data_IF_486296406456
#
_entry.id   IF_486296406456
#
_cell.length_a   1.000
_cell.length_b   1.000
_cell.length_c   1.000
_cell.angle_alpha   90.00
_cell.angle_beta   90.00
_cell.angle_gamma   90.00
#
_symmetry.space_group_name_H-M   'P 1'
#
loop_
_entity.id
_entity.type
_entity.pdbx_description
1 polymer ?
#
# COMPACT_ATOMS: atom_id res chain seq x y z
N UNK A 1 -56.76 -1.57 -64.46
CA UNK A 1 -57.17 -2.38 -63.04
C UNK A 1 -56.91 -1.21 -62.07
N UNK A 2 -57.72 -0.69 -61.20
CA UNK A 2 -56.97 -0.70 -59.85
C UNK A 2 -56.79 -1.10 -58.54
N UNK A 3 -55.92 -1.46 -58.08
CA UNK A 3 -54.97 -1.33 -57.22
C UNK A 3 -55.67 -1.06 -55.63
N UNK A 4 -56.36 -1.86 -55.17
CA UNK A 4 -56.72 -1.65 -53.42
C UNK A 4 -55.99 -1.99 -52.50
N UNK A 5 -55.19 -0.88 -52.09
CA UNK A 5 -54.24 -1.17 -50.94
C UNK A 5 -55.13 -1.41 -49.71
N UNK A 6 -54.49 -2.10 -48.90
CA UNK A 6 -55.01 -2.56 -47.96
C UNK A 6 -54.03 -2.51 -46.44
N UNK A 7 -53.86 -1.34 -45.76
CA UNK A 7 -53.31 -0.88 -45.10
C UNK A 7 -53.11 -1.40 -43.44
N UNK A 8 -52.43 -2.67 -42.93
CA UNK A 8 -52.22 -3.47 -41.53
C UNK A 8 -51.44 -2.39 -41.17
N UNK A 9 -51.94 -1.62 -40.43
CA UNK A 9 -50.64 -0.97 -39.50
C UNK A 9 -50.35 -1.96 -38.18
N UNK A 10 -49.35 -2.40 -37.91
CA UNK A 10 -48.94 -2.80 -36.72
C UNK A 10 -49.44 -1.71 -35.63
N UNK A 11 -50.39 -2.36 -34.70
CA UNK A 11 -51.11 -1.47 -33.75
C UNK A 11 -49.81 -1.65 -32.71
N UNK A 12 -49.49 -0.91 -32.15
CA UNK A 12 -48.52 -0.55 -30.64
C UNK A 12 -49.44 -1.04 -29.99
N UNK A 13 -49.29 -2.14 -29.04
CA UNK A 13 -50.07 -2.36 -27.28
C UNK A 13 -49.25 -1.72 -26.63
N UNK A 14 -49.48 -0.37 -26.75
CA UNK A 14 -49.19 -0.12 -25.22
C UNK A 14 -49.08 -1.39 -23.94
N UNK A 15 -48.08 -2.00 -23.77
CA UNK A 15 -47.98 -2.84 -22.55
C UNK A 15 -48.59 -1.46 -21.13
N UNK A 16 -49.81 -2.21 -20.79
CA UNK A 16 -50.09 -1.45 -19.86
C UNK A 16 -49.12 -1.31 -18.56
N UNK A 17 -49.20 -0.51 -18.15
CA UNK A 17 -47.85 -0.11 -16.95
C UNK A 17 -48.33 -0.93 -15.65
N UNK A 18 -47.47 -1.43 -15.51
CA UNK A 18 -47.89 -2.13 -13.69
C UNK A 18 -48.03 -1.17 -13.06
N UNK A 19 -48.99 -1.72 -11.66
CA UNK A 19 -50.09 -1.11 -10.87
C UNK A 19 -49.25 -0.25 -9.62
N UNK A 20 -47.62 -1.04 -9.85
CA UNK A 20 -46.66 -0.33 -9.19
C UNK A 20 -45.67 -0.88 -9.02
N UNK A 21 -44.14 -0.84 -9.07
CA UNK A 21 -43.29 -1.68 -9.26
C UNK A 21 -41.80 -1.02 -7.89
N UNK A 22 -41.32 -2.16 -8.11
CA UNK A 22 -40.47 -2.42 -7.15
C UNK A 22 -38.72 -2.42 -7.68
N UNK A 23 -38.15 -1.78 -6.42
CA UNK A 23 -36.44 -1.34 -6.26
C UNK A 23 -35.92 -2.20 -5.59
N UNK A 24 -34.71 -2.61 -5.87
CA UNK A 24 -33.59 -3.48 -4.72
C UNK A 24 -32.58 -2.09 -4.43
N UNK A 25 -32.22 -1.67 -3.72
CA UNK A 25 -31.05 -1.23 -3.47
C UNK A 25 -30.15 -1.51 -2.39
N UNK A 26 -28.72 -1.19 -2.50
CA UNK A 26 -27.84 -2.12 -1.92
C UNK A 26 -26.79 -0.91 -1.60
N UNK A 27 -26.25 -1.23 -0.70
CA UNK A 27 -24.83 0.22 -0.30
C UNK A 27 -23.83 -0.19 -1.09
N UNK A 28 -23.09 0.71 -1.73
CA UNK A 28 -22.39 1.26 -2.76
C UNK A 28 -20.81 0.28 -1.95
N UNK A 29 -20.69 -0.15 -0.87
CA UNK A 29 -19.58 -1.01 -0.24
C UNK A 29 -20.42 -2.14 0.80
N UNK A 30 -21.06 -2.70 -0.11
CA UNK A 30 -21.80 -4.36 0.36
C UNK A 30 -20.67 -5.12 0.18
N UNK A 31 -19.92 -5.95 0.88
CA UNK A 31 -19.03 -6.63 1.62
C UNK A 31 -19.54 -7.66 2.29
N UNK A 32 -18.69 -9.10 2.26
CA UNK A 32 -18.53 -9.95 3.13
C UNK A 32 -18.28 -9.46 4.63
N UNK A 33 -17.87 -8.22 4.98
CA UNK A 33 -17.96 -7.70 6.17
C UNK A 33 -19.17 -7.45 7.42
N UNK A 34 -19.07 -7.92 8.38
CA UNK A 34 -20.31 -7.99 9.19
C UNK A 34 -21.76 -7.60 8.39
N UNK A 35 -22.87 -6.98 9.08
CA UNK A 35 -23.75 -6.98 8.70
C UNK A 35 -24.39 -5.65 7.45
N UNK A 36 -24.75 -5.91 6.73
CA UNK A 36 -25.13 -4.72 5.25
C UNK A 36 -26.98 -4.66 5.49
N UNK A 37 -26.52 -3.65 5.23
CA UNK A 37 -28.39 -3.16 5.08
C UNK A 37 -28.45 -3.11 3.50
N UNK A 38 -29.95 -3.83 3.15
CA UNK A 38 -30.16 -3.95 2.01
C UNK A 38 -31.59 -2.84 1.80
N UNK A 39 -32.08 -2.07 1.16
CA UNK A 39 -33.71 -1.78 0.47
C UNK A 39 -34.16 -2.31 -0.18
N UNK A 40 -35.81 -2.22 0.03
CA UNK A 40 -36.87 -2.88 -1.31
C UNK A 40 -37.85 -1.68 -1.28
N UNK A 41 -37.72 -0.71 -2.34
CA UNK A 41 -38.52 0.65 -2.39
C UNK A 41 -39.83 -0.43 -3.55
N UNK A 42 -40.89 0.26 -2.44
CA UNK A 42 -42.37 -0.63 -3.39
C UNK A 42 -42.97 0.79 -3.84
N UNK A 43 -43.31 1.34 -4.84
CA UNK A 43 -43.72 2.67 -5.70
C UNK A 43 -45.05 2.05 -6.30
N UNK A 44 -46.05 2.86 -5.86
CA UNK A 44 -47.71 2.88 -6.21
C UNK A 44 -47.88 3.94 -7.28
N UNK A 45 -47.84 3.04 -8.47
CA UNK A 45 -48.20 4.15 -9.59
C UNK A 45 -49.21 3.70 -9.97
N UNK A 46 -50.77 3.51 -9.35
CA UNK A 46 -51.90 3.45 -9.74
C UNK A 46 -52.46 5.09 -8.96
N UNK A 47 -53.60 4.84 -9.44
CA UNK A 47 -54.48 6.34 -9.13
C UNK A 47 -55.49 5.57 -7.56
N UNK A 48 -55.50 4.78 -7.27
CA UNK A 48 -55.78 4.06 -5.57
C UNK A 48 -54.58 3.44 -4.85
N UNK A 49 -54.81 3.63 -3.24
CA UNK A 49 -53.69 2.98 -2.89
C UNK A 49 -53.70 1.70 -2.31
N UNK A 50 -52.43 1.17 -2.74
CA UNK A 50 -52.10 -0.39 -2.45
C UNK A 50 -51.73 -0.25 -1.02
N UNK A 51 -52.56 -1.37 -0.64
CA UNK A 51 -52.81 -1.86 0.54
C UNK A 51 -52.21 -2.82 1.37
N UNK A 52 -51.71 -2.06 1.87
CA UNK A 52 -50.56 -3.31 3.01
C UNK A 52 -49.72 -4.68 1.85
N UNK A 53 -49.14 -4.25 0.88
CA UNK A 53 -48.27 -5.31 0.09
C UNK A 53 -47.86 -6.21 1.02
N UNK A 54 -47.18 -7.34 0.75
CA UNK A 54 -46.42 -8.20 1.17
C UNK A 54 -45.20 -7.85 0.29
N UNK A 55 -44.17 -7.77 0.86
CA UNK A 55 -42.73 -7.95 0.74
C UNK A 55 -41.91 -9.47 0.73
N UNK A 56 -41.74 -9.97 -0.24
CA UNK A 56 -41.06 -11.66 0.14
C UNK A 56 -39.69 -11.56 -0.69
N UNK A 57 -38.42 -11.82 0.27
CA UNK A 57 -37.20 -11.33 -0.36
C UNK A 57 -36.88 -12.64 -0.01
N UNK A 58 -36.61 -14.27 -0.95
CA UNK A 58 -35.80 -15.30 -0.60
C UNK A 58 -34.71 -14.95 -0.46
N UNK A 59 -34.10 -16.08 0.55
CA UNK A 59 -32.69 -15.67 0.88
C UNK A 59 -31.78 -17.03 0.72
N UNK A 60 -30.90 -17.04 -0.14
CA UNK A 60 -29.98 -18.33 -0.54
C UNK A 60 -28.51 -17.63 -0.83
N UNK A 61 -28.13 -18.64 -0.40
CA UNK A 61 -26.45 -18.39 -0.28
C UNK A 61 -25.97 -17.69 -1.58
N UNK A 62 -25.17 -16.77 -1.75
CA UNK A 62 -24.28 -16.46 -0.38
C UNK A 62 -25.21 -15.49 0.34
N UNK A 63 -26.24 -15.25 -0.35
CA UNK A 63 -27.11 -13.81 0.57
C UNK A 63 -27.57 -14.52 2.07
N UNK A 64 -27.44 -14.24 3.68
CA UNK A 64 -28.04 -14.89 4.60
C UNK A 64 -28.44 -13.59 5.30
N UNK A 65 -29.37 -14.72 6.26
CA UNK A 65 -29.87 -13.24 7.43
C UNK A 65 -29.26 -13.43 8.68
N UNK A 66 -28.74 -12.11 9.28
CA UNK A 66 -28.35 -12.34 10.65
C UNK A 66 -28.92 -12.94 11.49
N UNK A 67 -29.04 -13.32 12.82
CA UNK A 67 -29.83 -13.60 13.78
C UNK A 67 -30.99 -12.44 14.10
N UNK A 68 -31.77 -12.95 13.61
CA UNK A 68 -32.73 -11.60 14.64
C UNK A 68 -33.27 -10.57 13.54
N UNK A 69 -32.77 -10.84 12.51
CA UNK A 69 -33.37 -9.99 11.41
C UNK A 69 -34.78 -9.44 11.01
N UNK A 70 -35.19 -10.42 11.51
CA UNK A 70 -37.06 -9.97 11.25
C UNK A 70 -37.17 -9.03 12.72
N UNK A 71 -36.61 -8.59 13.63
CA UNK A 71 -36.79 -7.81 14.44
C UNK A 71 -36.30 -6.24 14.34
N UNK A 72 -35.34 -6.18 13.14
CA UNK A 72 -34.92 -4.55 13.22
C UNK A 72 -34.95 -4.31 11.54
N UNK A 73 -36.19 -5.22 10.99
CA UNK A 73 -36.98 -4.42 9.51
C UNK A 73 -37.67 -3.60 9.84
N UNK A 74 -37.51 -2.05 9.40
CA UNK A 74 -38.24 -0.66 9.27
C UNK A 74 -38.32 -0.16 7.92
N UNK A 75 -39.30 0.74 7.79
CA UNK A 75 -39.70 1.77 6.73
C UNK A 75 -39.31 3.03 6.77
N UNK A 76 -38.92 3.58 5.22
CA UNK A 76 -38.30 4.43 5.20
C UNK A 76 -37.28 4.80 6.08
N UNK A 77 -36.50 5.94 6.26
CA UNK A 77 -35.63 6.69 6.68
C UNK A 77 -35.97 6.60 8.61
N UNK A 78 -36.92 5.58 9.25
CA UNK A 78 -37.40 6.51 10.05
C UNK A 78 -37.45 5.05 11.17
N UNK A 79 -37.71 5.01 12.44
CA UNK A 79 -37.20 4.21 13.33
C UNK A 79 -38.66 3.14 13.45
N UNK A 80 -39.50 2.96 12.30
CA UNK A 80 -40.82 2.82 12.27
C UNK A 80 -40.65 1.14 12.10
N UNK A 81 -40.28 0.39 13.23
CA UNK A 81 -40.40 -1.53 12.82
C UNK A 81 -41.66 -1.86 12.27
N UNK A 82 -41.50 -3.20 11.00
CA UNK A 82 -42.41 -3.48 10.23
C UNK A 82 -42.35 -4.73 10.89
N UNK A 83 -43.76 -5.62 10.88
CA UNK A 83 -43.91 -7.02 11.19
C UNK A 83 -43.17 -7.95 9.97
N UNK A 84 -42.17 -8.60 10.56
CA UNK A 84 -41.39 -9.25 9.49
C UNK A 84 -41.08 -10.85 10.20
N UNK A 85 -40.98 -12.09 9.11
CA UNK A 85 -40.82 -13.28 9.77
C UNK A 85 -39.82 -14.11 8.69
N UNK A 86 -39.38 -14.81 8.84
CA UNK A 86 -38.67 -15.91 8.20
C UNK A 86 -39.22 -16.91 7.87
N UNK A 87 -39.91 -17.50 6.71
CA UNK A 87 -40.83 -18.41 6.48
C UNK A 87 -40.24 -19.21 4.97
N UNK A 88 -40.82 -20.41 4.54
CA UNK A 88 -40.74 -20.67 3.29
C UNK A 88 -40.98 -20.24 2.26
N UNK A 89 -39.94 -19.66 0.94
CA UNK A 89 -40.26 -18.79 -0.11
C UNK A 89 -41.30 -19.71 -0.73
N UNK A 90 -42.23 -18.98 -1.11
CA UNK A 90 -43.65 -19.33 -2.20
C UNK A 90 -43.28 -18.63 -3.84
N UNK A 91 -41.97 -18.60 -3.87
CA UNK A 91 -41.31 -17.91 -5.42
C UNK A 91 -39.82 -18.58 -5.69
N UNK A 92 -39.43 -19.40 -4.33
CA UNK A 92 -38.18 -19.76 -4.73
C UNK A 92 -37.98 -21.43 -3.69
N UNK A 93 -36.68 -21.86 -3.52
CA UNK A 93 -36.26 -22.90 -2.92
C UNK A 93 -35.77 -22.21 -1.63
N UNK A 94 -36.20 -22.87 -0.58
CA UNK A 94 -35.32 -21.99 0.85
C UNK A 94 -36.89 -21.39 1.97
N UNK A 95 -35.40 -20.32 2.13
CA UNK A 95 -36.44 -19.36 3.37
C UNK A 95 -36.36 -18.42 2.31
N UNK A 96 -37.45 -17.34 3.13
CA UNK A 96 -37.27 -15.91 2.29
C UNK A 96 -37.41 -15.09 3.82
N UNK A 97 -37.06 -13.67 3.42
CA UNK A 97 -37.73 -12.94 4.42
C UNK A 97 -39.30 -12.20 4.06
N UNK A 98 -40.11 -12.55 4.67
CA UNK A 98 -41.55 -12.27 4.50
C UNK A 98 -41.99 -10.70 5.10
N UNK A 99 -42.32 -9.90 4.89
CA UNK A 99 -41.87 -8.47 5.84
C UNK A 99 -43.93 -7.69 5.29
N UNK A 100 -44.00 -7.70 6.27
CA UNK A 100 -46.03 -7.18 6.03
C UNK A 100 -45.79 -5.45 5.91
N UNK A 101 -46.11 -5.14 4.32
CA UNK A 101 -45.64 -3.47 4.01
C UNK A 101 -46.94 -2.78 4.80
N UNK A 102 -46.28 -1.39 5.00
CA UNK A 102 -47.34 -0.82 5.07
C UNK A 102 -48.54 -0.19 3.86
N UNK A 103 -49.65 0.64 4.03
CA UNK A 103 -50.27 1.33 2.93
C UNK A 103 -49.33 2.30 1.66
N UNK A 104 -49.51 1.93 0.86
CA UNK A 104 -48.60 3.07 -0.16
C UNK A 104 -49.62 3.45 -1.07
N UNK A 105 -49.60 5.06 -0.69
CA UNK A 105 -50.62 5.80 -0.63
C UNK A 105 -50.46 6.25 -2.88
N UNK A 106 -51.65 6.25 -3.29
CA UNK A 106 -51.35 6.02 -4.94
C UNK A 106 -50.27 7.50 -5.27
N UNK A 107 -49.28 7.35 -6.37
CA UNK A 107 -48.13 8.13 -6.25
C UNK A 107 -46.94 8.00 -5.42
N UNK A 108 -47.01 6.97 -4.34
CA UNK A 108 -46.08 7.41 -3.05
C UNK A 108 -45.34 6.22 -3.28
N UNK A 109 -44.34 6.34 -2.47
CA UNK A 109 -43.14 4.96 -2.40
C UNK A 109 -43.09 4.51 -0.89
N UNK A 110 -42.88 3.35 -0.33
CA UNK A 110 -42.24 2.70 1.00
C UNK A 110 -40.94 2.02 0.40
N UNK A 111 -39.90 2.47 1.47
CA UNK A 111 -38.68 1.75 1.03
C UNK A 111 -38.50 0.95 2.53
N UNK A 112 -38.04 -1.01 2.04
CA UNK A 112 -38.26 -1.16 3.72
C UNK A 112 -36.97 -1.57 3.38
N UNK A 113 -36.00 -1.38 5.21
CA UNK A 113 -34.81 -1.35 5.74
C UNK A 113 -34.54 -2.67 6.06
N UNK A 114 -33.73 -3.41 5.95
CA UNK A 114 -32.99 -5.23 6.84
C UNK A 114 -31.78 -5.48 6.34
N UNK A 115 -30.93 -5.83 7.18
CA UNK A 115 -29.88 -6.75 7.49
C UNK A 115 -29.94 -7.75 6.79
N UNK A 116 -28.78 -8.00 6.03
CA UNK A 116 -27.85 -9.61 5.01
C UNK A 116 -26.62 -9.46 5.85
N UNK A 117 -26.17 -11.08 6.02
CA UNK A 117 -24.61 -10.93 5.81
C UNK A 117 -24.60 -11.43 4.65
N UNK A 118 -23.29 -11.99 3.61
CA UNK A 118 -23.22 -12.42 2.31
C UNK A 118 -22.03 -13.23 3.16
N UNK A 119 -22.03 -14.51 2.18
CA UNK A 119 -20.81 -15.40 2.96
C UNK A 119 -19.48 -15.37 1.56
N UNK A 120 -19.54 -14.85 0.63
CA UNK A 120 -18.80 -15.13 -0.64
C UNK A 120 -18.87 -13.22 -1.62
N UNK A 121 -17.62 -13.23 -1.84
CA UNK A 121 -17.38 -11.76 -2.67
C UNK A 121 -17.69 -12.39 -4.07
N UNK A 122 -18.02 -11.47 -5.26
CA UNK A 122 -18.16 -11.37 -6.38
C UNK A 122 -20.15 -11.16 -6.68
N UNK A 123 -20.04 -11.38 -7.54
CA UNK A 123 -21.54 -11.31 -8.47
C UNK A 123 -22.17 -12.36 -7.61
N UNK A 124 -23.48 -11.03 -7.07
CA UNK A 124 -24.89 -11.73 -6.67
C UNK A 124 -26.04 -11.54 -6.99
N UNK A 125 -27.40 -12.34 -6.93
CA UNK A 125 -28.64 -11.76 -7.39
C UNK A 125 -28.98 -11.47 -6.36
N UNK A 126 -30.16 -10.66 -5.74
CA UNK A 126 -31.26 -10.97 -4.78
C UNK A 126 -32.45 -9.94 -5.82
N UNK A 127 -33.37 -10.89 -5.30
CA UNK A 127 -34.89 -10.91 -5.70
C UNK A 127 -35.81 -10.77 -5.16
N UNK A 128 -36.80 -9.62 -5.01
CA UNK A 128 -37.57 -9.13 -4.56
C UNK A 128 -38.92 -9.16 -5.26
N UNK A 129 -40.16 -10.08 -4.54
CA UNK A 129 -41.10 -9.94 -4.66
C UNK A 129 -42.38 -9.11 -4.06
N UNK A 130 -43.26 -8.61 -4.85
CA UNK A 130 -44.15 -7.60 -3.78
C UNK A 130 -45.49 -7.87 -4.40
N UNK A 131 -46.21 -8.57 -3.46
CA UNK A 131 -47.83 -8.87 -3.84
C UNK A 131 -48.76 -7.63 -2.80
N UNK A 132 -50.29 -7.50 -3.63
CA UNK A 132 -51.26 -7.19 -2.72
C UNK A 132 -51.72 -8.23 -1.68
N UNK A 133 -51.79 -7.98 -0.91
CA UNK A 133 -52.40 -8.63 0.45
C UNK A 133 -53.81 -9.47 -0.21
N UNK A 134 -54.86 -8.52 -0.83
CA UNK A 134 -55.98 -8.90 -1.41
C UNK A 134 -56.04 -9.28 -2.82
N UNK A 135 -54.76 -9.30 -3.39
CA UNK A 135 -54.77 -9.81 -5.01
C UNK A 135 -53.36 -10.11 -5.27
N UNK A 136 -53.15 -11.82 -4.91
CA UNK A 136 -51.69 -11.92 -4.67
C UNK A 136 -51.19 -12.25 -6.18
N UNK A 137 -52.47 -12.61 -7.10
CA UNK A 137 -52.24 -13.05 -8.63
C UNK A 137 -51.47 -11.51 -9.44
N UNK A 138 -51.55 -10.21 -8.52
CA UNK A 138 -51.18 -8.69 -9.03
C UNK A 138 -49.79 -8.73 -8.66
N UNK A 139 -48.97 -9.83 -8.49
CA UNK A 139 -47.21 -9.51 -7.97
C UNK A 139 -46.80 -9.19 -9.17
N UNK A 140 -45.44 -8.14 -8.56
CA UNK A 140 -44.68 -7.62 -9.36
C UNK A 140 -43.10 -8.28 -8.84
N UNK A 141 -42.25 -8.41 -9.80
CA UNK A 141 -40.84 -9.00 -8.93
C UNK A 141 -40.03 -8.54 -9.65
N UNK A 142 -38.37 -8.34 -9.02
CA UNK A 142 -37.82 -7.36 -9.82
C UNK A 142 -36.42 -8.25 -8.86
N UNK A 143 -35.36 -8.24 -9.59
CA UNK A 143 -34.10 -9.36 -9.61
C UNK A 143 -33.11 -7.88 -9.68
N UNK A 144 -31.95 -7.75 -8.72
CA UNK A 144 -30.86 -6.62 -8.90
C UNK A 144 -29.32 -7.49 -8.47
N UNK A 145 -28.79 -7.19 -9.54
CA UNK A 145 -27.14 -7.45 -9.58
C UNK A 145 -26.63 -6.79 -8.32
N UNK A 146 -26.02 -8.15 -7.29
CA UNK A 146 -25.25 -7.00 -6.22
C UNK A 146 -23.78 -7.07 -6.47
N UNK A 147 -22.86 -6.51 -6.10
CA UNK A 147 -21.26 -6.79 -6.37
C UNK A 147 -21.12 -6.39 -4.65
N UNK A 148 -20.27 -7.89 -4.52
CA UNK A 148 -20.20 -7.75 -2.65
C UNK A 148 -18.47 -7.95 -2.84
N UNK A 149 -17.95 -6.97 -1.78
CA UNK A 149 -16.67 -7.28 -2.01
C UNK A 149 -15.97 -7.94 -1.14
N UNK A 150 -14.78 -8.66 -0.77
CA UNK A 150 -14.30 -9.60 -0.55
C UNK A 150 -13.60 -8.60 0.71
N UNK A 151 -13.08 -9.37 1.92
CA UNK A 151 -12.33 -9.30 2.95
C UNK A 151 -10.62 -9.96 2.54
N UNK A 152 -9.72 -8.97 3.28
CA UNK A 152 -8.56 -9.72 3.40
C UNK A 152 -7.84 -9.32 4.81
N UNK A 153 -6.56 -9.17 4.95
CA UNK A 153 -6.17 -8.89 6.78
C UNK A 153 -4.67 -8.22 5.71
N UNK A 154 -4.74 -7.04 6.30
CA UNK A 154 -3.25 -6.42 6.56
C UNK A 154 -3.08 -6.43 8.24
N UNK A 155 -1.64 -6.96 8.04
CA UNK A 155 -0.93 -7.18 9.32
C UNK A 155 0.31 -6.37 8.87
N UNK A 156 0.81 -5.25 10.23
CA UNK A 156 1.74 -4.48 10.16
C UNK A 156 2.39 -4.35 11.69
N UNK A 157 3.78 -3.98 11.73
CA UNK A 157 4.38 -3.93 12.84
C UNK A 157 5.46 -2.78 12.63
N UNK A 158 5.52 -2.47 13.67
CA UNK A 158 7.23 -1.18 14.02
C UNK A 158 8.02 -2.15 15.15
N UNK A 159 9.10 -2.45 14.32
CA UNK A 159 10.03 -3.71 15.28
C UNK A 159 11.19 -2.79 15.53
N UNK A 160 12.23 -3.02 16.69
CA UNK A 160 13.52 -2.69 16.67
C UNK A 160 14.47 -3.49 15.55
N UNK A 161 15.98 -3.72 15.47
CA UNK A 161 16.67 -4.80 14.75
C UNK A 161 16.77 -5.98 15.26
N UNK A 162 16.40 -6.45 16.29
CA UNK A 162 16.13 -7.60 17.48
C UNK A 162 14.76 -8.05 16.81
N UNK A 163 14.08 -7.19 16.46
CA UNK A 163 12.16 -8.05 16.06
C UNK A 163 11.57 -7.64 17.33
N UNK A 164 11.97 -6.79 18.55
CA UNK A 164 11.04 -6.51 19.66
C UNK A 164 10.08 -5.45 18.82
N UNK A 165 8.83 -5.50 19.23
CA UNK A 165 8.33 -3.84 18.97
C UNK A 165 8.99 -2.95 19.97
N UNK A 166 8.59 -1.20 19.18
CA UNK A 166 9.32 -0.15 18.96
C UNK A 166 8.15 0.32 20.66
N UNK A 167 8.80 0.89 21.56
CA UNK A 167 7.39 1.47 22.61
C UNK A 167 7.03 2.93 22.31
N UNK A 168 5.72 3.23 22.01
CA UNK A 168 5.61 4.76 21.26
C UNK A 168 5.43 4.86 20.22
N UNK A 169 5.68 3.92 19.12
CA UNK A 169 5.79 3.92 17.64
C UNK A 169 4.50 3.22 17.57
N UNK A 170 3.83 3.65 16.62
CA UNK A 170 2.34 3.17 15.68
C UNK A 170 2.62 3.32 14.46
N UNK A 171 1.56 1.84 14.06
CA UNK A 171 1.36 1.86 12.35
C UNK A 171 0.10 2.65 12.02
N UNK A 172 0.63 3.22 10.94
CA UNK A 172 -0.81 4.10 10.03
C UNK A 172 -1.18 3.28 8.87
N UNK A 173 -2.47 2.80 8.93
CA UNK A 173 -3.40 2.29 8.38
C UNK A 173 -4.56 2.92 7.37
N UNK A 174 -4.24 3.66 6.45
CA UNK A 174 -5.39 4.39 5.68
C UNK A 174 -5.24 5.51 6.33
N UNK A 175 -4.45 6.33 6.92
CA UNK A 175 -4.36 7.52 7.61
C UNK A 175 -4.92 7.24 9.17
N UNK A 176 -5.31 6.31 9.59
CA UNK A 176 -5.73 5.83 11.35
C UNK A 176 -4.44 5.67 11.84
N UNK A 177 -4.32 5.97 12.74
CA UNK A 177 -3.44 5.10 14.10
C UNK A 177 -4.38 4.69 14.58
N UNK A 178 -3.32 3.17 14.49
CA UNK A 178 -3.48 1.75 15.24
C UNK A 178 -2.37 1.83 16.32
N UNK A 179 -1.88 0.29 16.92
CA UNK A 179 -0.93 0.07 17.74
C UNK A 179 0.50 0.23 16.90
N UNK A 180 1.54 -0.42 17.71
CA UNK A 180 2.73 -0.68 17.10
C UNK A 180 2.78 -1.73 16.48
N UNK A 181 1.92 -3.15 16.88
CA UNK A 181 1.20 -3.98 15.55
C UNK A 181 -0.10 -3.61 15.57
N UNK A 182 -0.41 -4.43 14.43
CA UNK A 182 -2.11 -4.65 13.78
C UNK A 182 -2.33 -5.30 13.12
N UNK A 183 -3.41 -6.01 12.99
CA UNK A 183 -4.03 -7.21 12.47
C UNK A 183 -5.37 -6.95 11.68
N UNK A 184 -5.47 -6.03 11.11
CA UNK A 184 -6.86 -5.48 10.54
C UNK A 184 -7.67 -5.93 9.60
N UNK A 185 -8.91 -6.39 9.18
CA UNK A 185 -9.67 -7.16 8.69
C UNK A 185 -9.98 -6.05 7.62
N UNK A 186 -9.58 -5.73 6.52
CA UNK A 186 -9.58 -4.58 5.57
C UNK A 186 -10.39 -5.31 4.37
N UNK A 187 -11.42 -4.47 3.68
CA UNK A 187 -11.64 -4.78 2.25
C UNK A 187 -11.12 -5.12 1.43
N UNK A 188 -11.48 -5.54 0.16
CA UNK A 188 -10.48 -6.37 -0.28
C UNK A 188 -9.70 -4.89 -1.60
N UNK A 189 -8.63 -4.73 -1.96
CA UNK A 189 -8.30 -3.38 -2.46
C UNK A 189 -6.43 -2.93 -1.88
N UNK A 190 -6.33 -2.11 -2.60
CA UNK A 190 -5.19 -1.21 -2.27
C UNK A 190 -5.41 -0.36 -1.03
N UNK A 191 -4.39 -0.89 -0.17
CA UNK A 191 -4.60 0.29 1.42
C UNK A 191 -2.57 0.53 1.44
N UNK A 192 -2.95 1.88 1.97
CA UNK A 192 -1.62 2.66 2.46
C UNK A 192 -1.13 2.18 3.97
N UNK A 193 0.01 1.66 4.12
CA UNK A 193 0.50 1.40 4.97
C UNK A 193 2.20 2.34 5.93
N UNK A 194 1.82 3.06 6.60
CA UNK A 194 2.93 3.48 6.97
C UNK A 194 3.22 3.11 8.47
N UNK A 195 4.14 4.23 9.01
CA UNK A 195 4.27 4.34 10.89
C UNK A 195 4.96 5.25 11.27
N UNK A 196 4.87 5.81 12.55
CA UNK A 196 5.19 7.18 13.25
C UNK A 196 6.62 7.23 13.42
N UNK A 197 7.29 6.49 12.96
CA UNK A 197 8.73 6.80 13.04
C UNK A 197 8.97 7.75 11.93
N UNK A 198 10.18 8.73 12.31
CA UNK A 198 10.49 9.76 11.70
C UNK A 198 10.98 9.22 10.33
N UNK A 199 10.83 9.99 9.43
CA UNK A 199 10.79 9.33 8.22
C UNK A 199 11.05 7.99 7.29
N UNK A 200 9.95 7.48 7.99
CA UNK A 200 9.65 5.97 7.46
C UNK A 200 8.98 5.90 6.13
N UNK A 201 9.19 5.35 5.37
CA UNK A 201 8.26 4.92 3.92
C UNK A 201 6.95 4.71 4.01
N UNK A 202 6.52 4.90 3.18
CA UNK A 202 4.93 4.63 3.72
C UNK A 202 5.14 4.03 1.83
N UNK A 203 3.54 2.72 1.70
CA UNK A 203 3.72 1.90 1.00
C UNK A 203 2.31 1.64 0.86
N UNK A 204 2.08 1.18 0.01
CA UNK A 204 0.44 0.82 -0.92
C UNK A 204 0.56 -0.84 -1.37
N UNK A 205 -0.11 -1.67 -0.55
CA UNK A 205 0.07 -2.67 -0.51
C UNK A 205 -1.79 -3.40 -1.31
N UNK A 206 -1.34 -4.25 -1.96
CA UNK A 206 -2.72 -4.43 -2.32
C UNK A 206 -3.37 -5.86 -1.67
N UNK A 207 -4.50 -5.99 -1.09
CA UNK A 207 -4.96 -7.16 -0.36
C UNK A 207 -6.42 -8.12 -1.30
N UNK A 208 -6.10 -9.60 -1.41
CA UNK A 208 -7.32 -9.93 -1.88
C UNK A 208 -7.82 -10.22 -1.12
N UNK A 209 -9.66 -11.34 -1.50
CA UNK A 209 -10.11 -12.07 -0.53
C UNK A 209 -9.42 -12.67 -0.12
N UNK A 210 -9.99 -12.94 1.37
CA UNK A 210 -8.76 -14.02 2.16
C UNK A 210 -7.08 -13.88 1.93
N UNK A 211 -6.61 -12.79 1.98
CA UNK A 211 -4.93 -12.98 1.17
C UNK A 211 -4.71 -11.86 2.87
N UNK A 212 -3.44 -11.95 2.90
CA UNK A 212 -2.94 -11.51 4.13
C UNK A 212 -1.56 -10.56 3.54
N UNK A 213 -1.27 -8.99 3.08
CA UNK A 213 -0.65 -8.04 3.63
C UNK A 213 0.45 -7.92 4.31
N UNK A 214 1.53 -8.16 4.58
CA UNK A 214 2.53 -7.99 5.47
C UNK A 214 3.33 -6.99 5.50
N UNK A 215 3.27 -5.55 6.23
CA UNK A 215 3.99 -4.89 6.54
C UNK A 215 5.12 -4.96 7.51
N UNK A 216 5.99 -4.41 7.40
CA UNK A 216 7.55 -4.13 8.77
C UNK A 216 8.17 -2.86 8.65
N UNK A 217 7.61 -1.83 9.78
CA UNK A 217 9.41 -1.13 9.65
C UNK A 217 9.97 -1.13 10.84
N UNK A 218 11.49 -0.76 10.65
CA UNK A 218 12.19 -1.07 11.39
C UNK A 218 12.67 0.20 12.26
N UNK A 219 12.64 0.16 13.19
CA UNK A 219 13.58 1.62 13.95
C UNK A 219 15.12 0.80 14.57
N UNK A 220 16.08 1.37 13.37
CA UNK A 220 17.54 0.62 13.85
C UNK A 220 18.55 2.02 13.73
N UNK A 221 19.70 1.61 14.23
CA UNK A 221 20.98 2.76 14.28
C UNK A 221 22.00 2.15 13.36
N UNK A 222 21.84 1.02 12.59
CA UNK A 222 23.01 0.04 12.19
C UNK A 222 23.57 0.83 11.15
N UNK A 223 24.43 1.25 10.06
CA UNK A 223 24.75 1.86 9.49
C UNK A 223 24.39 0.96 7.74
N UNK A 224 24.11 -0.25 7.88
CA UNK A 224 23.64 -0.73 7.14
C UNK A 224 22.16 -1.54 7.71
N UNK A 225 21.00 -1.20 7.09
CA UNK A 225 20.12 -2.13 7.77
C UNK A 225 18.38 -1.78 6.67
N UNK A 226 17.40 -2.63 6.85
CA UNK A 226 16.18 -2.59 6.58
C UNK A 226 15.51 -1.38 7.40
N UNK A 227 14.90 -0.53 6.53
CA UNK A 227 13.94 0.49 7.41
C UNK A 227 12.81 0.51 7.47
N UNK A 228 12.25 -0.42 6.37
CA UNK A 228 10.76 -1.01 5.96
C UNK A 228 11.09 -1.78 4.85
N UNK A 229 9.88 -2.63 4.95
CA UNK A 229 9.73 -4.42 4.08
C UNK A 229 8.45 -4.83 3.95
N UNK A 230 7.83 -5.20 2.72
CA UNK A 230 6.35 -6.10 2.65
C UNK A 230 7.05 -7.50 2.25
N UNK A 231 5.81 -8.16 3.09
CA UNK A 231 6.11 -10.09 3.05
C UNK A 231 7.65 -10.16 3.95
N UNK A 232 7.84 -11.39 3.40
CA UNK A 232 9.49 -11.46 3.87
C UNK A 232 10.40 -11.11 4.53
N UNK A 233 11.34 -10.95 5.51
CA UNK A 233 12.17 -10.03 6.52
C UNK A 233 13.03 -10.58 4.89
N UNK A 234 13.42 -9.17 4.83
CA UNK A 234 14.66 -9.32 4.21
C UNK A 234 16.07 -9.88 4.77
N UNK A 235 17.21 -10.50 3.99
CA UNK A 235 18.30 -11.26 4.35
C UNK A 235 19.21 -10.34 3.70
N UNK A 236 20.05 -10.08 5.14
CA UNK A 236 21.94 -9.31 4.80
C UNK A 236 22.46 -10.66 4.56
N UNK A 237 23.55 -11.01 3.10
CA UNK A 237 24.01 -12.10 3.19
C UNK A 237 25.37 -11.64 2.99
N UNK A 238 25.45 -10.37 3.09
CA UNK A 238 26.90 -9.54 3.77
C UNK A 238 27.37 -8.53 2.54
N UNK A 239 28.46 -7.34 3.13
CA UNK A 239 28.43 -6.34 2.69
C UNK A 239 30.05 -6.26 2.61
N UNK A 240 30.54 -5.24 2.18
CA UNK A 240 32.27 -5.08 2.13
C UNK A 240 31.70 -3.54 2.21
N UNK A 241 33.33 -3.18 2.18
CA UNK A 241 33.70 -1.58 1.58
C UNK A 241 35.05 -1.34 1.47
N UNK A 242 35.01 -1.17 0.13
CA UNK A 242 36.10 -0.73 -0.35
C UNK A 242 36.69 0.60 -1.70
N UNK A 243 37.76 1.08 -1.35
CA UNK A 243 37.84 2.47 -2.31
C UNK A 243 38.32 2.42 -3.86
N UNK A 244 38.47 3.54 -4.29
CA UNK A 244 38.95 3.72 -5.86
C UNK A 244 40.69 4.01 -5.42
N UNK A 245 41.24 3.84 -6.07
CA UNK A 245 42.35 4.59 -6.73
C UNK A 245 42.11 5.82 -6.88
N UNK A 246 42.63 7.05 -5.57
CA UNK A 246 42.71 8.56 -6.71
C UNK A 246 44.05 9.14 -6.66
N UNK A 247 44.02 10.26 -6.36
CA UNK A 247 45.62 10.71 -7.06
C UNK A 247 45.35 12.14 -6.85
N UNK A 248 46.14 13.22 -7.25
CA UNK A 248 46.06 14.37 -6.21
C UNK A 248 44.66 15.48 -7.52
N UNK A 249 43.94 14.95 -8.21
CA UNK A 249 43.09 15.68 -8.69
C UNK A 249 41.86 14.63 -8.95
N UNK A 250 42.31 13.55 -8.87
CA UNK A 250 40.82 12.70 -8.68
C UNK A 250 40.62 12.16 -7.23
N UNK A 251 39.35 12.25 -7.00
CA UNK A 251 39.34 11.78 -5.50
C UNK A 251 38.87 10.12 -5.36
N UNK A 252 39.75 9.96 -4.30
CA UNK A 252 39.68 8.56 -3.55
C UNK A 252 37.80 8.33 -2.92
N UNK A 253 37.50 7.70 -4.04
CA UNK A 253 35.92 7.24 -3.78
C UNK A 253 35.53 6.20 -2.68
N UNK A 254 34.76 6.21 -1.96
CA UNK A 254 34.35 4.81 -1.23
C UNK A 254 33.09 4.02 -1.83
N UNK A 255 33.34 3.04 -1.71
CA UNK A 255 32.37 1.92 -2.40
C UNK A 255 31.46 0.97 -1.01
N UNK A 256 30.76 1.30 -0.75
CA UNK A 256 29.91 0.57 0.29
C UNK A 256 28.52 -0.66 -0.84
N UNK A 257 29.30 -1.75 -0.36
CA UNK A 257 28.52 -3.05 -1.09
C UNK A 257 27.99 -4.13 -1.01
N UNK A 258 26.38 -4.46 -0.75
CA UNK A 258 25.61 -5.12 0.28
C UNK A 258 25.25 -6.29 -0.50
N UNK A 259 25.13 -7.15 -0.03
CA UNK A 259 24.43 -8.01 -0.41
C UNK A 259 22.80 -9.05 -0.25
N UNK A 260 21.92 -8.35 -0.63
CA UNK A 260 20.52 -8.57 -0.10
C UNK A 260 19.80 -9.45 -0.94
N UNK A 261 19.46 -10.55 -0.05
CA UNK A 261 18.20 -11.76 -0.50
C UNK A 261 16.84 -11.14 0.11
N UNK A 262 15.70 -10.99 -1.52
CA UNK A 262 14.68 -11.11 -0.61
C UNK A 262 13.26 -11.65 -1.78
N UNK A 263 12.88 -12.57 -1.04
CA UNK A 263 12.26 -13.63 -1.83
C UNK A 263 10.85 -13.04 -2.12
N UNK A 264 10.17 -12.06 -2.03
CA UNK A 264 9.13 -11.18 -2.55
C UNK A 264 8.71 -10.32 -2.00
N UNK A 265 7.89 -9.54 -2.53
CA UNK A 265 7.44 -8.02 -1.82
C UNK A 265 8.18 -6.69 -2.59
N UNK A 266 8.57 -5.75 -1.49
CA UNK A 266 9.54 -4.77 -2.00
C UNK A 266 10.26 -4.30 -0.31
N UNK A 267 11.73 -3.81 -0.55
CA UNK A 267 12.30 -3.20 0.85
C UNK A 267 12.99 -2.33 0.51
N UNK A 268 12.70 -1.71 2.04
CA UNK A 268 13.71 0.11 1.91
C UNK A 268 14.84 -0.32 2.53
N UNK A 269 16.04 0.13 1.87
CA UNK A 269 17.35 -0.01 3.01
C UNK A 269 17.88 1.44 3.39
N UNK A 270 18.41 1.47 4.58
CA UNK A 270 19.26 2.89 4.37
C UNK A 270 20.43 2.41 4.35
N UNK A 271 21.79 3.12 3.95
CA UNK A 271 23.23 2.46 3.75
C UNK A 271 23.77 3.97 4.10
N UNK A 272 24.52 3.94 5.26
CA UNK A 272 25.11 4.97 6.21
C UNK A 272 26.56 5.13 5.31
N UNK A 273 26.84 6.13 4.92
CA UNK A 273 28.24 6.70 4.52
C UNK A 273 29.46 6.41 5.96
N UNK A 274 30.60 5.13 5.45
CA UNK A 274 31.30 4.89 6.43
C UNK A 274 32.14 6.51 6.96
N UNK A 275 32.31 6.12 8.37
CA UNK A 275 33.16 7.81 8.76
C UNK A 275 34.04 7.03 9.48
N UNK A 276 35.08 6.46 9.30
CA UNK A 276 36.31 6.68 8.79
C UNK A 276 37.12 7.59 8.48
N UNK A 277 36.33 8.14 7.52
CA UNK A 277 36.75 9.19 7.09
C UNK A 277 35.80 10.75 6.12
N UNK A 278 36.45 11.59 5.90
CA UNK A 278 35.56 12.40 5.54
C UNK A 278 35.18 12.25 4.21
N UNK A 279 33.96 11.85 3.87
CA UNK A 279 33.00 12.16 2.52
C UNK A 279 32.21 13.38 1.93
N UNK A 280 32.39 13.39 0.60
CA UNK A 280 31.19 14.51 -0.33
C UNK A 280 30.27 13.46 -0.32
N UNK A 281 28.91 14.49 -0.01
CA UNK A 281 27.65 14.47 -0.83
C UNK A 281 26.84 13.23 0.17
N UNK A 282 26.17 12.80 -0.48
CA UNK A 282 24.67 11.49 -0.65
C UNK A 282 25.07 10.69 -1.36
N UNK A 283 25.53 9.63 -0.68
CA UNK A 283 26.07 8.39 -1.87
C UNK A 283 25.21 7.76 -3.40
N UNK A 284 25.83 7.60 -4.01
CA UNK A 284 25.08 7.30 -5.52
C UNK A 284 24.93 5.28 -5.20
N UNK A 285 23.33 5.67 -5.65
CA UNK A 285 23.79 4.13 -5.45
C UNK A 285 23.58 3.07 -6.84
N UNK A 286 24.03 2.17 -7.42
CA UNK A 286 24.09 0.80 -8.54
C UNK A 286 23.29 -0.49 -7.60
N UNK A 287 22.91 -1.01 -9.03
CA UNK A 287 22.54 -2.31 -8.35
C UNK A 287 21.85 -3.06 -9.77
N UNK A 288 22.21 -4.27 -9.22
CA UNK A 288 21.62 -5.57 -10.35
C UNK A 288 20.25 -6.14 -10.49
N UNK A 289 19.55 -5.36 -9.60
CA UNK A 289 17.53 -5.31 -8.86
C UNK A 289 17.19 -4.31 -9.44
N UNK A 290 16.05 -4.66 -9.71
CA UNK A 290 14.93 -3.87 -9.94
C UNK A 290 14.70 -2.74 -8.79
N UNK A 291 15.76 -1.56 -8.85
CA UNK A 291 16.06 -0.22 -7.99
C UNK A 291 14.75 0.12 -8.81
N UNK A 292 13.28 0.37 -7.45
CA UNK A 292 12.59 1.71 -7.72
C UNK A 292 13.06 3.12 -7.73
N UNK A 293 13.35 2.96 -6.73
CA UNK A 293 13.70 4.61 -5.75
C UNK A 293 15.33 4.48 -5.18
N UNK A 294 16.15 6.00 -5.35
CA UNK A 294 17.14 6.38 -4.34
C UNK A 294 16.84 7.48 -3.98
N UNK A 295 16.81 7.78 -2.73
CA UNK A 295 16.74 9.07 -1.72
C UNK A 295 17.62 9.21 -1.13
N UNK A 296 17.45 10.51 -0.41
CA UNK A 296 18.78 10.78 0.79
C UNK A 296 18.12 11.50 2.36
N UNK A 297 18.09 10.32 2.98
CA UNK A 297 17.09 10.75 4.39
C UNK A 297 18.46 10.54 5.22
N UNK A 298 18.46 11.71 6.19
CA UNK A 298 19.83 11.96 7.19
C UNK A 298 20.93 12.42 6.98
N UNK A 299 21.11 12.16 5.51
CA UNK A 299 22.83 11.95 5.14
C UNK A 299 23.06 10.13 4.75
N UNK A 300 22.50 9.45 4.61
CA UNK A 300 22.17 8.27 4.41
C UNK A 300 21.68 8.14 3.35
N UNK A 301 22.06 6.71 2.16
CA UNK A 301 21.64 6.72 1.00
C UNK A 301 20.51 5.59 1.47
N UNK A 302 19.40 6.05 0.98
CA UNK A 302 17.91 4.72 1.18
C UNK A 302 17.73 4.15 -0.32
N UNK A 303 17.86 3.36 -0.43
CA UNK A 303 17.38 2.67 -1.84
C UNK A 303 15.84 1.85 -1.27
N UNK A 304 15.22 2.23 -2.40
CA UNK A 304 14.14 1.15 -2.64
C UNK A 304 13.84 -0.32 -3.60
N UNK A 305 14.15 -1.29 -3.18
CA UNK A 305 14.00 -2.23 -4.52
C UNK A 305 13.06 -3.53 -4.06
N UNK A 306 11.95 -3.78 -5.63
CA UNK A 306 11.53 -4.67 -5.38
C UNK A 306 11.97 -6.44 -5.50
N UNK A 307 11.45 -7.38 -5.28
CA UNK A 307 11.59 -8.47 -5.28
C UNK A 307 13.15 -9.06 -6.02
N UNK A 308 14.18 -9.53 -5.39
CA UNK A 308 15.67 -9.21 -5.83
C UNK A 308 16.04 -10.46 -5.62
N UNK A 309 15.18 -11.95 -5.71
CA UNK A 309 16.03 -12.78 -5.87
C UNK A 309 16.92 -13.54 -5.20
N UNK A 310 17.97 -14.81 -5.67
CA UNK A 310 19.23 -15.39 -4.81
C UNK A 310 20.15 -14.05 -4.77
N UNK A 311 20.57 -13.30 -3.76
CA UNK A 311 21.24 -12.14 -3.70
C UNK A 311 21.15 -10.99 -4.69
N UNK A 312 21.05 -9.90 -4.40
CA UNK A 312 21.19 -8.57 -5.30
C UNK A 312 22.19 -7.99 -4.36
N UNK A 313 23.34 -7.91 -5.70
CA UNK A 313 24.14 -6.48 -5.01
C UNK A 313 23.83 -5.17 -5.54
N UNK A 314 23.88 -4.15 -3.88
CA UNK A 314 23.67 -2.88 -3.92
C UNK A 314 25.08 -2.37 -4.14
N UNK A 315 25.37 -1.39 -4.73
CA UNK A 315 26.42 -0.93 -4.36
C UNK A 315 26.50 1.36 -4.25
N UNK A 316 26.64 1.40 -3.19
CA UNK A 316 26.45 2.80 -2.58
C UNK A 316 27.81 3.10 -2.77
N UNK A 317 28.30 4.55 -4.07
CA UNK A 317 29.51 4.80 -3.96
C UNK A 317 29.36 6.74 -3.61
N UNK A 318 30.03 6.87 -2.48
CA UNK A 318 31.04 8.14 -1.85
C UNK A 318 32.01 8.13 -2.47
N UNK A 319 31.79 9.97 -2.71
CA UNK A 319 32.71 10.40 -2.95
C UNK A 319 33.40 11.01 -2.02
N UNK A 320 35.12 10.69 -2.21
CA UNK A 320 36.00 11.25 -1.06
C UNK A 320 36.30 12.64 -1.49
N UNK A 321 37.57 13.15 -1.01
CA UNK A 321 38.47 14.04 -1.33
C UNK A 321 40.02 13.29 -2.60
N UNK A 322 40.60 14.36 -2.98
CA UNK A 322 41.97 13.90 -3.37
C UNK A 322 42.97 13.44 -2.93
N UNK A 323 43.40 12.37 -2.88
CA UNK A 323 44.81 11.95 -2.45
C UNK A 323 45.81 12.93 -1.94
N UNK A 324 45.88 13.31 -0.93
CA UNK A 324 46.87 14.17 -0.54
C UNK A 324 46.28 15.49 0.14
N UNK A 325 44.72 15.77 -0.07
CA UNK A 325 43.97 16.69 0.09
C UNK A 325 43.47 16.44 1.86
N UNK A 326 44.65 16.71 2.47
CA UNK A 326 44.44 16.94 4.30
C UNK A 326 43.31 17.90 5.08
N UNK A 327 43.32 19.00 4.21
CA UNK A 327 42.81 20.45 5.04
C UNK A 327 41.19 20.25 4.43
N UNK A 328 40.70 19.60 3.51
CA UNK A 328 39.51 19.22 2.65
C UNK A 328 39.45 20.95 2.32
N UNK A 329 39.93 21.06 1.63
CA UNK A 329 39.87 22.47 0.83
C UNK A 329 39.47 22.41 -0.74
N UNK A 330 40.19 21.53 -1.50
CA UNK A 330 39.66 20.69 -2.48
C UNK A 330 40.87 21.11 -3.53
N UNK A 331 42.06 21.40 -3.14
CA UNK A 331 43.03 21.56 -3.94
C UNK A 331 43.90 20.75 -3.13
N UNK A 332 45.54 20.28 -3.91
CA UNK A 332 46.23 19.65 -3.06
C UNK A 332 47.18 20.38 -3.16
N UNK A 333 47.81 20.86 -2.21
CA UNK A 333 49.17 22.27 -2.31
C UNK A 333 50.21 22.04 -1.37
N UNK A 334 50.80 22.93 -0.64
CA UNK A 334 51.46 23.11 0.29
C UNK A 334 51.34 23.35 1.29
N UNK A 335 50.12 23.76 2.03
CA UNK A 335 49.43 23.76 3.20
C UNK A 335 49.12 22.43 3.82
N UNK A 336 48.49 21.60 2.75
CA UNK A 336 48.14 20.13 2.74
C UNK A 336 49.94 19.46 3.19
N UNK A 337 50.80 19.77 2.47
CA UNK A 337 52.15 19.71 3.01
C UNK A 337 52.71 19.41 4.19
N UNK A 338 52.24 20.96 5.00
CA UNK A 338 52.63 21.50 5.98
C UNK A 338 51.67 20.30 7.27
N UNK A 339 50.43 20.01 6.91
CA UNK A 339 49.28 19.69 7.85
C UNK A 339 49.64 18.14 8.07
N UNK A 340 50.22 17.60 6.49
CA UNK A 340 50.45 15.84 6.71
C UNK A 340 52.01 15.73 7.76
N UNK A 341 52.71 16.83 7.79
CA UNK A 341 54.14 16.59 8.22
C UNK A 341 53.52 16.85 10.01
N UNK A 342 52.56 18.05 10.12
CA UNK A 342 52.32 18.13 11.94
C UNK A 342 51.44 16.83 12.29
N UNK A 343 50.55 16.04 11.29
CA UNK A 343 49.73 15.05 11.84
C UNK A 343 51.00 13.42 11.80
N UNK A 344 52.10 13.85 11.46
CA UNK A 344 53.15 12.81 11.40
C UNK A 344 53.68 12.67 12.63
N UNK A 345 54.37 13.89 13.03
CA UNK A 345 54.69 14.68 13.94
C UNK A 345 54.00 14.52 15.48
N UNK A 346 52.47 14.76 15.52
CA UNK A 346 51.81 14.54 16.55
C UNK A 346 51.25 12.60 16.92
N UNK A 347 51.69 11.88 15.55
CA UNK A 347 51.06 10.86 15.60
C UNK A 347 49.47 10.60 15.61
N UNK A 348 48.98 11.55 15.21
CA UNK A 348 47.65 11.93 14.67
C UNK A 348 47.24 11.66 13.05
N UNK A 349 45.85 11.30 12.88
CA UNK A 349 45.81 10.31 11.59
C UNK A 349 45.31 11.77 10.91
N UNK A 350 45.71 11.71 9.53
CA UNK A 350 45.22 12.57 8.62
C UNK A 350 44.71 11.57 7.50
N UNK A 351 43.31 12.08 6.49
CA UNK A 351 42.76 11.22 5.81
C UNK A 351 43.23 11.52 5.00
N UNK A 352 43.36 11.15 3.90
CA UNK A 352 43.91 11.39 2.25
C UNK A 352 45.49 11.64 2.60
N UNK A 353 46.14 11.59 3.78
CA UNK A 353 47.71 11.94 3.66
C UNK A 353 48.66 10.31 3.02
N UNK A 354 48.30 9.41 3.14
CA UNK A 354 49.58 8.36 2.39
C UNK A 354 49.35 8.45 1.13
N UNK A 355 50.56 9.15 1.01
CA UNK A 355 50.18 9.83 -0.81
C UNK A 355 50.83 8.87 -1.15
N UNK A 356 51.53 7.62 -0.69
CA UNK A 356 52.77 6.87 -1.46
C UNK A 356 51.82 5.12 -0.88
N UNK A 357 50.85 4.83 -0.38
CA UNK A 357 50.22 3.70 0.00
C UNK A 357 51.16 2.46 0.85
N UNK A 358 51.84 3.15 1.37
CA UNK A 358 52.87 2.08 2.47
C UNK A 358 51.88 1.70 3.79
N UNK A 359 50.97 2.65 3.94
CA UNK A 359 50.32 2.19 5.47
C UNK A 359 50.65 3.18 5.94
N UNK A 360 51.60 4.13 6.31
CA UNK A 360 51.95 5.42 7.15
C UNK A 360 51.89 6.58 6.68
N UNK A 361 50.81 7.55 7.38
CA UNK A 361 51.44 8.66 7.02
C UNK A 361 52.04 9.17 7.38
N UNK A 362 53.83 9.37 6.85
CA UNK A 362 55.06 10.51 7.46
C UNK A 362 55.49 11.47 6.56
N UNK A 363 56.34 11.82 6.88
CA UNK A 363 57.32 12.45 6.45
C UNK A 363 57.51 12.57 4.77
N UNK A 364 57.41 11.59 4.44
CA UNK A 364 57.49 11.25 2.85
C UNK A 364 56.20 11.67 2.39
N UNK A 365 55.19 11.17 2.75
CA UNK A 365 54.31 11.82 2.39
C UNK A 365 54.12 13.28 2.07
N UNK A 366 54.15 14.19 3.22
CA UNK A 366 54.56 15.66 2.64
C UNK A 366 55.29 16.32 1.98
N UNK A 367 56.71 15.22 1.93
CA UNK A 367 57.48 15.55 0.96
C UNK A 367 57.14 15.74 -0.49
N UNK A 368 56.23 14.52 -0.84
CA UNK A 368 55.68 13.70 -1.64
C UNK A 368 54.60 14.86 -2.47
N UNK A 369 53.48 15.09 -1.62
CA UNK A 369 52.55 16.31 -1.93
C UNK A 369 53.05 18.05 -2.05
N UNK A 370 54.17 18.12 -1.31
CA UNK A 370 55.27 19.37 -1.30
C UNK A 370 56.17 19.24 -2.78
N UNK A 371 56.55 18.21 -3.60
CA UNK A 371 56.75 17.97 -4.63
C UNK A 371 56.12 18.17 -5.94
N UNK A 372 54.60 17.73 -5.57
CA UNK A 372 53.43 17.67 -6.52
C UNK A 372 53.48 19.36 -6.88
N UNK A 373 52.94 20.24 -5.60
CA UNK A 373 52.70 21.56 -5.43
C UNK A 373 53.56 22.04 -5.82
N UNK A 374 54.73 21.77 -5.96
CA UNK A 374 55.76 22.28 -6.78
C UNK A 374 56.48 22.23 -8.65
N UNK A 375 55.60 21.59 -9.03
CA UNK A 375 55.36 20.88 -10.14
C UNK A 375 56.80 19.78 -9.96
N UNK A 376 56.92 19.43 -9.45
CA UNK A 376 58.48 18.57 -9.24
C UNK A 376 57.55 16.77 -9.52
N UNK A 377 56.66 16.70 -9.61
CA UNK A 377 55.68 15.32 -9.80
C UNK A 377 54.59 15.40 -10.11
N UNK A 378 54.03 14.21 -10.94
CA UNK A 378 52.56 14.37 -11.71
C UNK A 378 51.37 14.22 -10.16
N UNK A 379 50.46 13.97 -11.07
CA UNK A 379 49.73 13.54 -9.97
C UNK A 379 49.32 12.24 -9.19
N UNK A 380 50.16 11.35 -10.07
CA UNK A 380 50.16 10.21 -8.75
C UNK A 380 51.51 10.03 -7.91
N UNK A 381 52.13 10.99 -7.58
CA UNK A 381 53.14 11.30 -6.51
C UNK A 381 54.33 11.02 -7.42
N UNK A 382 54.68 10.42 -8.73
CA UNK A 382 55.63 9.78 -9.35
C UNK A 382 56.73 10.75 -10.09
N UNK A 383 57.99 10.30 -10.10
CA UNK A 383 59.10 11.45 -10.79
C UNK A 383 58.31 11.66 -12.50
N UNK A 384 57.39 12.13 -12.35
CA UNK A 384 56.99 13.01 -14.46
C UNK A 384 58.49 12.87 -14.57
N UNK A 385 58.44 11.87 -15.85
CA UNK A 385 59.16 12.24 -16.92
C UNK A 385 59.12 14.22 -17.95
N UNK A 386 60.30 14.59 -18.15
CA UNK A 386 60.30 15.87 -18.38
C UNK A 386 59.76 16.02 -20.11
#
# INVERSE_FOLDING_TARGET
MASISFGVGPGVVSAADDPFSVAIDAPDDLSTNGNQTIAVTVTNNDSTALLNPLVEVPISSPVGLPNGAEDAVYVNDTSDLRDAAVQQSTISTGDALVITGEVVPAGESRTYHFNVTVSSAGTTSLTADVRPLYNEPNNVRTSEQLDVSGVGTVNASVVDNDGNAVSGASVVLDGQTQADSVSETVLEGDHTVGSSLTDAPEFTVGVGISETASVTFVDGDDSIQPVAYVGEEPTLVGDSTSESDGDAKTPVNTTVSVTISKSDGTVVYDIAPPSDKPLRGNGVATTDANLVEQTTVDGETRVQLNQTGVGTQVSVEFEGYELGNVDLDGDVDADDASDIAQAASSGSDAAYGDVNGDGQVNAVDAMLVQQYSENNRDTDYTIGGA
#
